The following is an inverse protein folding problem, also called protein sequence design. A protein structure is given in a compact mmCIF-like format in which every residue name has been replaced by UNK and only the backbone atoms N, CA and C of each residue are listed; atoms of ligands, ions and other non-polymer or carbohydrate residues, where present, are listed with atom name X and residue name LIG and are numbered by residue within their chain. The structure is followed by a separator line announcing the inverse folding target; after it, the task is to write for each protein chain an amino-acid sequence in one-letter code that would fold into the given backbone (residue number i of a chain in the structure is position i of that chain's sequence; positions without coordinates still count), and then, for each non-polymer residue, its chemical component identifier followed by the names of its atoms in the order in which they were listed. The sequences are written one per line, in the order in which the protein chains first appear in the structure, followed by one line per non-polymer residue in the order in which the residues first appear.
data_IF_509198607486
#
_entry.id   IF_509198607486
#
_cell.length_a   1.000
_cell.length_b   1.000
_cell.length_c   1.000
_cell.angle_alpha   90.00
_cell.angle_beta   90.00
_cell.angle_gamma   90.00
#
_symmetry.space_group_name_H-M   'P 1'
#
loop_
_entity.id
_entity.type
_entity.pdbx_description
1 polymer ?
#
# COMPACT_ATOMS: atom_id res chain seq x y z
N UNK A 1 2.19 -70.02 38.90
CA UNK A 1 3.07 -69.22 37.39
C UNK A 1 1.73 -68.81 36.56
N UNK A 2 1.68 -67.53 36.24
CA UNK A 2 1.17 -67.11 35.12
C UNK A 2 1.73 -66.12 34.69
N UNK A 3 1.85 -66.15 32.77
CA UNK A 3 2.88 -64.66 32.60
C UNK A 3 1.45 -64.13 31.88
N UNK A 4 1.95 -62.80 32.14
CA UNK A 4 1.14 -61.50 31.86
C UNK A 4 1.63 -60.97 30.58
N UNK A 5 1.52 -61.18 29.13
CA UNK A 5 1.57 -60.42 28.43
C UNK A 5 1.82 -58.78 27.93
N UNK A 6 2.33 -57.82 28.01
CA UNK A 6 2.33 -56.82 27.87
C UNK A 6 2.32 -56.35 25.94
N UNK A 7 1.26 -56.37 25.82
CA UNK A 7 0.75 -56.22 24.51
C UNK A 7 0.01 -54.72 24.02
N UNK A 8 0.88 -53.34 24.09
CA UNK A 8 0.30 -51.90 23.46
C UNK A 8 1.26 -51.08 24.06
N UNK A 9 2.73 -51.09 22.98
CA UNK A 9 3.06 -49.97 22.60
C UNK A 9 2.97 -49.43 20.77
N UNK A 10 2.23 -48.56 20.90
CA UNK A 10 2.15 -47.68 19.59
C UNK A 10 1.01 -47.18 19.58
N UNK A 11 0.14 -46.67 19.93
CA UNK A 11 -0.78 -46.07 19.51
C UNK A 11 -0.65 -44.43 19.86
N UNK A 12 0.18 -44.04 20.28
CA UNK A 12 0.35 -42.51 21.16
C UNK A 12 1.34 -41.48 20.21
N UNK A 13 1.70 -41.60 19.14
CA UNK A 13 2.54 -40.54 18.44
C UNK A 13 1.60 -40.05 17.30
N UNK A 14 0.64 -40.63 16.84
CA UNK A 14 -0.16 -39.92 15.70
C UNK A 14 -1.11 -39.23 16.18
N UNK A 15 -2.04 -38.97 17.42
CA UNK A 15 -2.85 -38.41 18.04
C UNK A 15 -2.42 -37.12 18.33
N UNK A 16 -1.03 -36.50 18.75
CA UNK A 16 -0.72 -35.36 19.18
C UNK A 16 -0.51 -34.39 18.00
N UNK A 17 -0.12 -35.19 16.81
CA UNK A 17 0.19 -33.81 15.78
C UNK A 17 -1.06 -33.08 14.99
N UNK A 18 -2.66 -34.18 15.23
CA UNK A 18 -3.56 -33.43 14.95
C UNK A 18 -4.37 -32.40 16.01
N UNK A 19 -3.77 -32.89 17.13
CA UNK A 19 -4.75 -31.69 18.05
C UNK A 19 -3.95 -30.28 18.21
N UNK A 20 -2.36 -30.32 17.53
CA UNK A 20 -1.83 -28.72 17.92
C UNK A 20 -2.29 -28.25 16.17
N UNK A 21 -3.00 -28.82 15.50
CA UNK A 21 -3.40 -27.97 14.14
C UNK A 21 -4.85 -27.56 14.71
N UNK A 22 -5.40 -28.16 15.62
CA UNK A 22 -6.82 -26.90 16.24
C UNK A 22 -6.86 -25.97 16.50
N UNK A 23 -5.44 -25.61 17.18
CA UNK A 23 -5.52 -24.62 18.18
C UNK A 23 -4.77 -23.01 17.24
N UNK A 24 -4.30 -23.00 15.74
CA UNK A 24 -4.02 -22.23 15.31
C UNK A 24 -5.80 -21.88 14.36
N UNK A 25 -6.43 -20.83 15.39
CA UNK A 25 -7.44 -20.00 14.76
C UNK A 25 -6.02 -19.01 13.71
N UNK A 26 -5.98 -19.52 12.73
CA UNK A 26 -5.94 -18.08 11.44
C UNK A 26 -6.47 -17.29 11.82
N UNK A 27 -6.38 -16.14 11.98
CA UNK A 27 -6.28 -14.86 11.86
C UNK A 27 -6.00 -14.57 10.60
N UNK A 28 -7.24 -14.52 9.55
CA UNK A 28 -6.96 -13.82 8.20
C UNK A 28 -5.61 -13.00 8.79
N UNK A 29 -4.45 -13.44 7.40
CA UNK A 29 -3.48 -12.91 7.33
C UNK A 29 -4.22 -11.53 6.61
N UNK A 30 -4.65 -10.49 7.17
CA UNK A 30 -5.11 -9.39 6.28
C UNK A 30 -3.78 -8.26 6.38
N UNK A 31 -2.59 -8.88 5.94
CA UNK A 31 -1.98 -8.06 5.22
C UNK A 31 -2.00 -7.78 3.80
N UNK A 32 -3.07 -7.47 2.96
CA UNK A 32 -3.49 -6.87 2.00
C UNK A 32 -3.03 -5.42 1.89
N UNK A 33 -1.95 -5.57 0.93
CA UNK A 33 -1.88 -3.92 0.62
C UNK A 33 -2.74 -3.35 -0.66
N UNK A 34 -3.32 -2.39 -1.16
CA UNK A 34 -3.37 -2.21 -2.27
C UNK A 34 -2.15 -1.01 -3.04
N UNK A 35 -1.92 -1.62 -4.66
CA UNK A 35 -1.31 -0.59 -5.02
C UNK A 35 -1.88 0.28 -6.49
N UNK A 36 -1.56 1.91 -5.72
CA UNK A 36 -2.56 2.39 -6.51
C UNK A 36 -1.69 2.65 -7.70
N UNK A 37 -1.83 2.94 -9.01
CA UNK A 37 -0.83 3.08 -10.29
C UNK A 37 -2.07 4.70 -10.81
N UNK A 38 -1.37 5.22 -10.84
CA UNK A 38 -1.44 7.28 -11.23
C UNK A 38 -0.82 7.76 -12.14
N UNK A 39 -1.22 8.36 -13.44
CA UNK A 39 -0.84 9.35 -14.75
C UNK A 39 -1.38 10.70 -14.29
N UNK A 40 -0.23 11.25 -14.61
CA UNK A 40 -0.94 13.09 -14.82
C UNK A 40 -0.54 13.63 -15.91
N UNK A 41 -0.78 14.87 -16.36
CA UNK A 41 0.09 16.05 -16.93
C UNK A 41 0.22 17.21 -16.23
N UNK A 42 1.90 17.45 -16.67
CA UNK A 42 2.27 18.64 -15.81
C UNK A 42 1.59 20.20 -16.62
N UNK A 43 1.17 20.79 -15.68
CA UNK A 43 0.28 22.00 -16.38
C UNK A 43 1.01 23.16 -15.69
N UNK A 44 2.02 23.57 -14.54
CA UNK A 44 3.05 24.39 -14.23
C UNK A 44 4.49 24.14 -13.51
N UNK A 45 5.31 24.99 -13.99
CA UNK A 45 6.66 24.77 -13.70
C UNK A 45 7.34 25.96 -12.88
N UNK A 46 7.83 25.75 -11.39
CA UNK A 46 8.40 27.22 -10.70
C UNK A 46 9.41 27.13 -11.76
N UNK A 47 10.12 28.48 -12.29
CA UNK A 47 11.42 28.70 -13.07
C UNK A 47 12.86 27.84 -12.26
N UNK A 48 12.25 27.91 -11.21
CA UNK A 48 13.33 27.73 -10.23
C UNK A 48 14.17 25.79 -10.63
N UNK A 49 12.97 25.34 -11.54
CA UNK A 49 13.15 23.40 -11.53
C UNK A 49 12.67 23.18 -13.25
N UNK A 50 12.83 24.80 -13.90
CA UNK A 50 11.97 24.28 -15.34
C UNK A 50 13.30 24.01 -16.09
N UNK A 51 15.02 24.01 -15.74
CA UNK A 51 15.93 23.34 -16.01
C UNK A 51 15.17 21.17 -16.21
N UNK A 52 14.88 21.10 -16.04
CA UNK A 52 14.68 19.44 -15.44
C UNK A 52 12.90 18.97 -15.81
N UNK A 53 12.33 20.36 -15.71
CA UNK A 53 10.64 20.13 -15.96
C UNK A 53 10.12 20.82 -17.01
N UNK A 54 9.02 20.66 -18.29
CA UNK A 54 8.28 21.56 -18.62
C UNK A 54 6.78 20.99 -19.02
N UNK A 55 5.74 21.64 -19.42
CA UNK A 55 4.16 21.03 -19.52
C UNK A 55 4.01 20.33 -20.66
N UNK A 56 5.24 20.11 -21.45
CA UNK A 56 4.63 18.65 -22.08
C UNK A 56 4.72 17.50 -22.03
N UNK A 57 5.25 17.81 -20.52
CA UNK A 57 6.01 15.92 -19.68
C UNK A 57 4.17 15.29 -19.03
N UNK A 58 4.59 14.08 -18.82
CA UNK A 58 3.35 13.64 -17.98
C UNK A 58 3.92 12.85 -17.05
N UNK A 59 3.63 12.96 -15.69
CA UNK A 59 3.46 11.97 -14.71
C UNK A 59 3.13 11.08 -14.86
N UNK A 60 3.46 9.53 -13.71
CA UNK A 60 3.48 8.14 -13.77
C UNK A 60 4.08 8.00 -12.42
N UNK A 61 2.93 7.29 -11.34
CA UNK A 61 3.90 6.36 -10.47
C UNK A 61 2.57 6.05 -9.95
N UNK A 62 3.47 4.56 -8.53
CA UNK A 62 2.36 4.03 -8.04
C UNK A 62 2.96 4.15 -6.79
N UNK A 63 2.32 4.07 -5.58
CA UNK A 63 2.34 3.84 -4.10
C UNK A 63 1.51 2.76 -4.03
N UNK A 64 2.01 2.06 -2.99
CA UNK A 64 1.15 0.68 -2.44
C UNK A 64 1.53 1.14 -0.73
N UNK A 65 -0.53 0.60 -0.27
CA UNK A 65 -0.95 1.69 1.15
C UNK A 65 -1.09 0.45 2.04
N UNK A 66 -0.65 0.11 3.08
CA UNK A 66 -1.39 -0.38 3.94
C UNK A 66 -3.02 -0.56 3.68
N UNK A 67 -3.52 -1.52 3.77
CA UNK A 67 -5.24 -1.53 4.59
C UNK A 67 -5.49 -1.54 5.68
N UNK A 68 -4.76 -1.25 6.75
CA UNK A 68 -5.10 -0.72 8.42
C UNK A 68 -4.91 0.11 7.91
N UNK A 69 -6.29 0.98 8.73
CA UNK A 69 -6.75 2.29 8.83
C UNK A 69 -5.99 2.49 10.04
N UNK A 70 -5.39 3.46 10.38
CA UNK A 70 -4.69 4.28 11.40
C UNK A 70 -5.64 4.48 12.55
N UNK A 71 -7.28 5.39 11.85
CA UNK A 71 -8.01 5.91 12.70
C UNK A 71 -9.41 5.49 12.81
N UNK A 72 -9.49 4.11 12.59
CA UNK A 72 -10.75 3.26 12.58
C UNK A 72 -12.57 3.96 13.14
N UNK A 73 -11.72 4.60 14.13
CA UNK A 73 -12.99 5.62 15.02
C UNK A 73 -13.80 6.43 14.49
N UNK A 74 -13.06 7.14 13.83
CA UNK A 74 -13.91 8.56 12.57
C UNK A 74 -14.95 7.77 11.57
N UNK A 75 -15.77 7.79 11.29
CA UNK A 75 -16.52 6.80 10.20
C UNK A 75 -15.86 8.00 9.00
N UNK A 76 -15.81 9.44 8.61
CA UNK A 76 -15.84 10.13 7.73
C UNK A 76 -14.24 10.39 7.54
N UNK A 77 -13.62 9.94 8.34
CA UNK A 77 -12.22 10.30 8.32
C UNK A 77 -11.11 8.50 8.52
N UNK A 78 -10.52 8.39 7.21
CA UNK A 78 -9.82 7.17 6.93
C UNK A 78 -8.14 7.38 6.75
N UNK A 79 -7.09 6.91 7.63
CA UNK A 79 -5.95 7.40 7.65
C UNK A 79 -4.92 5.92 7.19
N UNK A 80 -4.19 6.24 6.25
CA UNK A 80 -3.34 4.61 5.76
C UNK A 80 -2.05 5.21 5.50
N UNK A 81 -1.53 3.96 5.85
CA UNK A 81 0.37 4.31 5.24
C UNK A 81 0.93 3.73 4.32
N UNK A 82 1.54 4.29 3.34
CA UNK A 82 2.17 4.34 2.38
C UNK A 82 3.58 3.92 2.95
N UNK A 83 3.21 2.50 2.05
CA UNK A 83 4.81 1.26 2.32
C UNK A 83 5.85 1.60 1.05
N UNK A 84 5.51 2.21 0.34
CA UNK A 84 6.27 1.91 -0.72
C UNK A 84 5.62 3.01 -2.05
N UNK A 85 6.40 4.04 -2.62
CA UNK A 85 5.87 4.99 -3.30
C UNK A 85 6.73 5.30 -4.57
N UNK A 86 7.18 5.75 -5.74
CA UNK A 86 7.53 6.09 -6.94
C UNK A 86 6.83 6.61 -7.60
N UNK A 87 7.49 7.88 -8.30
CA UNK A 87 6.94 8.86 -9.34
C UNK A 87 8.30 8.76 -10.57
N UNK A 88 7.52 9.18 -11.37
CA UNK A 88 8.60 9.42 -12.60
C UNK A 88 7.66 10.55 -13.32
N UNK A 89 8.49 11.55 -13.90
CA UNK A 89 7.88 12.70 -14.69
C UNK A 89 9.24 13.33 -15.76
N UNK A 90 8.58 12.85 -16.68
CA UNK A 90 9.40 12.87 -17.99
C UNK A 90 10.47 11.52 -17.89
N UNK A 91 11.92 12.48 -17.33
CA UNK A 91 12.88 11.22 -17.20
C UNK A 91 13.16 11.66 -15.59
N UNK A 92 12.65 12.37 -14.77
CA UNK A 92 12.56 12.15 -13.38
C UNK A 92 12.49 11.60 -12.79
N UNK A 93 13.02 10.82 -11.43
CA UNK A 93 12.23 9.65 -10.78
C UNK A 93 12.35 10.57 -9.33
N UNK A 94 11.78 10.06 -8.49
CA UNK A 94 11.85 10.32 -6.97
C UNK A 94 10.49 9.44 -6.62
N UNK A 95 11.36 8.32 -5.29
CA UNK A 95 11.15 7.69 -4.37
C UNK A 95 11.03 7.97 -3.14
N UNK A 96 9.58 7.29 -2.24
CA UNK A 96 9.78 7.48 -0.47
C UNK A 96 11.20 6.92 -0.05
N UNK A 97 11.57 7.71 0.91
CA UNK A 97 13.36 7.08 1.70
C UNK A 97 12.36 5.77 2.57
N UNK A 98 13.07 5.28 2.75
CA UNK A 98 12.87 3.76 3.89
C UNK A 98 12.90 4.77 5.46
N UNK A 99 11.73 4.67 6.23
CA UNK A 99 11.28 4.96 7.48
C UNK A 99 10.67 6.43 7.18
N UNK A 100 10.06 6.70 5.78
CA UNK A 100 9.03 8.16 5.56
C UNK A 100 8.01 8.07 5.94
N UNK A 101 7.27 9.00 6.42
CA UNK A 101 5.41 9.01 6.23
C UNK A 101 5.43 9.67 4.85
N UNK A 102 4.93 8.54 4.58
CA UNK A 102 3.73 8.29 3.11
C UNK A 102 2.58 8.10 3.88
N UNK A 103 1.25 9.41 3.54
CA UNK A 103 0.09 8.55 4.28
C UNK A 103 -1.20 8.64 2.70
N UNK A 104 -2.27 8.46 2.76
CA UNK A 104 -3.19 8.90 2.19
C UNK A 104 -4.43 8.39 3.18
N UNK A 105 -5.04 9.92 3.16
CA UNK A 105 -6.64 10.54 3.62
C UNK A 105 -7.29 10.10 2.95
N UNK A 106 -8.30 9.35 2.91
CA UNK A 106 -9.73 9.39 2.60
C UNK A 106 -10.42 9.89 3.24
N UNK A 107 -11.38 11.28 2.71
CA UNK A 107 -12.91 12.07 3.20
C UNK A 107 -14.08 11.51 2.75
N UNK A 108 -14.92 11.06 3.69
CA UNK A 108 -15.87 10.68 3.46
C UNK A 108 -17.36 11.89 4.07
N UNK A 109 -17.94 12.83 3.18
CA UNK A 109 -18.60 13.56 3.96
C UNK A 109 -18.07 14.67 4.97
N UNK A 110 -16.84 15.11 4.21
CA UNK A 110 -15.66 16.05 5.27
C UNK A 110 -16.54 17.55 5.17
N UNK A 111 -16.75 18.07 6.60
CA UNK A 111 -17.57 19.14 6.43
C UNK A 111 -16.54 20.23 5.87
N UNK A 112 -16.74 21.04 4.93
CA UNK A 112 -15.71 22.51 4.67
C UNK A 112 -16.07 23.42 5.46
N UNK A 113 -15.33 24.06 5.44
CA UNK A 113 -15.32 25.90 6.07
C UNK A 113 -16.77 26.55 5.10
N UNK A 114 -17.31 26.42 3.82
CA UNK A 114 -18.52 26.41 3.30
C UNK A 114 -19.71 26.24 3.74
N UNK A 115 -19.80 24.83 4.97
CA UNK A 115 -20.57 24.14 5.46
C UNK A 115 -21.73 23.30 4.40
N UNK A 116 -20.36 22.82 3.27
CA UNK A 116 -20.57 21.40 2.23
C UNK A 116 -19.85 20.47 2.90
N UNK A 117 -20.81 19.27 2.37
CA UNK A 117 -19.86 18.12 2.38
C UNK A 117 -19.33 17.65 0.91
N UNK A 118 -18.04 16.98 1.37
CA UNK A 118 -17.25 16.94 0.22
C UNK A 118 -16.66 15.26 0.76
N UNK A 119 -16.07 14.52 -0.43
CA UNK A 119 -15.47 13.26 -0.52
C UNK A 119 -14.29 14.16 -1.32
N UNK A 120 -13.06 13.25 -0.47
CA UNK A 120 -11.44 13.91 -1.15
C UNK A 120 -10.39 12.76 -0.80
N UNK A 121 -9.67 12.21 -1.45
CA UNK A 121 -8.68 11.56 -1.10
C UNK A 121 -7.81 12.65 -1.34
N UNK A 122 -6.96 12.87 -0.64
CA UNK A 122 -5.23 13.17 -0.43
C UNK A 122 -4.06 12.31 0.14
N UNK A 123 -3.03 12.30 -1.02
CA UNK A 123 -2.25 10.76 -0.96
C UNK A 123 -0.84 12.02 -0.75
N UNK A 124 -0.25 12.35 0.62
CA UNK A 124 0.84 12.47 0.79
C UNK A 124 2.53 12.21 1.09
N UNK A 125 3.49 12.65 0.60
CA UNK A 125 4.75 11.55 0.52
C UNK A 125 5.60 12.57 1.38
N UNK A 126 6.00 12.42 2.17
CA UNK A 126 6.90 13.74 2.89
C UNK A 126 8.52 12.26 2.95
N UNK A 127 9.38 13.54 2.51
CA UNK A 127 10.98 13.29 2.61
C UNK A 127 11.09 12.07 1.30
N UNK A 128 10.90 12.87 0.37
CA UNK A 128 10.78 12.04 -1.07
C UNK A 128 12.48 11.82 -0.96
N UNK A 129 12.98 10.62 -1.94
CA UNK A 129 14.36 10.91 -2.66
C UNK A 129 14.41 11.05 -4.05
N UNK A 130 15.45 11.73 -4.77
CA UNK A 130 15.29 11.84 -5.91
C UNK A 130 16.95 12.94 -6.64
N UNK A 131 17.13 13.00 -7.60
CA UNK A 131 18.09 14.16 -7.64
C UNK A 131 17.63 15.45 -7.27
N UNK A 132 19.22 16.30 -7.29
CA UNK A 132 18.77 17.25 -6.90
C UNK A 132 18.62 18.43 -8.72
N UNK A 133 17.79 18.91 -8.30
CA UNK A 133 17.69 20.00 -9.58
C UNK A 133 17.56 21.49 -9.13
N UNK A 134 18.77 22.25 -10.11
CA UNK A 134 19.42 23.35 -9.91
C UNK A 134 19.49 23.31 -8.05
N UNK A 135 20.11 22.28 -7.30
CA UNK A 135 20.76 22.31 -5.98
C UNK A 135 19.60 22.30 -5.55
N UNK A 136 18.46 21.83 -5.68
CA UNK A 136 17.59 22.04 -4.79
C UNK A 136 16.95 20.60 -4.72
N UNK A 137 16.70 19.82 -3.38
CA UNK A 137 16.95 18.43 -3.43
C UNK A 137 15.14 18.10 -3.29
N UNK A 138 14.59 17.00 -3.97
CA UNK A 138 12.68 16.76 -3.63
C UNK A 138 12.61 16.79 -2.09
N UNK A 139 11.68 17.10 -1.50
CA UNK A 139 11.16 16.79 -0.57
C UNK A 139 9.44 16.40 -0.03
N UNK A 140 8.75 16.65 -1.29
CA UNK A 140 7.59 16.45 -0.46
C UNK A 140 6.35 16.39 -2.09
N UNK A 141 5.64 15.37 -2.33
CA UNK A 141 4.90 14.84 -3.19
C UNK A 141 3.49 14.82 -2.44
N UNK A 142 2.52 15.69 -3.07
CA UNK A 142 0.78 15.14 -3.09
C UNK A 142 -0.02 15.01 -4.00
N UNK A 143 -0.92 14.08 -3.83
CA UNK A 143 -1.72 14.49 -4.69
C UNK A 143 -3.21 14.97 -4.03
N UNK A 144 -4.19 15.64 -4.48
CA UNK A 144 -5.41 15.85 -4.10
C UNK A 144 -6.55 16.13 -4.94
N UNK A 145 -7.57 14.64 -4.88
CA UNK A 145 -8.82 14.54 -5.28
C UNK A 145 -10.28 15.17 -4.40
N UNK A 146 -10.68 16.01 -4.96
CA UNK A 146 -11.91 15.99 -4.48
C UNK A 146 -13.36 16.35 -5.06
N UNK A 147 -14.11 16.29 -4.58
CA UNK A 147 -15.63 16.04 -5.33
C UNK A 147 -16.91 16.56 -4.58
N UNK A 148 -18.01 15.96 -5.09
CA UNK A 148 -18.91 15.60 -4.00
C UNK A 148 -19.07 14.67 -3.15
N UNK A 149 -19.99 14.77 -2.14
CA UNK A 149 -19.93 13.97 -1.40
C UNK A 149 -21.05 12.57 -1.63
N UNK A 150 -20.91 12.15 -2.88
CA UNK A 150 -21.28 11.36 -3.46
C UNK A 150 -20.51 9.80 -4.07
N UNK A 151 -19.04 10.59 -3.95
CA UNK A 151 -17.91 9.55 -4.61
C UNK A 151 -18.01 8.10 -3.83
N UNK A 152 -17.79 8.76 -2.59
CA UNK A 152 -17.24 7.21 -1.64
C UNK A 152 -18.73 7.12 -0.65
N UNK A 153 -18.02 5.87 -0.09
CA UNK A 153 -20.27 5.29 0.71
C UNK A 153 -18.82 5.36 2.10
N UNK A 154 -17.83 5.67 2.07
CA UNK A 154 -16.88 5.20 3.63
C UNK A 154 -15.61 6.01 3.66
N UNK A 155 -15.20 6.13 4.89
CA UNK A 155 -13.85 5.99 4.81
C UNK A 155 -12.98 4.98 4.16
N UNK A 156 -13.38 3.81 4.03
CA UNK A 156 -12.28 3.09 3.52
C UNK A 156 -11.21 3.29 2.25
N UNK A 157 -10.37 2.53 2.11
CA UNK A 157 -9.24 2.61 1.25
C UNK A 157 -10.16 2.26 -0.14
N UNK A 158 -9.87 3.00 -1.32
CA UNK A 158 -10.62 2.64 -2.54
C UNK A 158 -10.03 1.62 -3.26
N UNK A 159 -10.61 0.75 -3.24
CA UNK A 159 -10.45 -0.97 -3.95
C UNK A 159 -10.83 -0.56 -5.91
N UNK A 160 -11.61 0.48 -5.98
CA UNK A 160 -12.11 0.39 -7.53
C UNK A 160 -12.49 2.16 -7.24
N UNK A 161 -11.55 2.93 -7.29
CA UNK A 161 -11.44 4.58 -7.47
C UNK A 161 -12.09 5.21 -8.29
N UNK A 162 -13.20 6.13 -8.20
CA UNK A 162 -14.15 6.80 -9.13
C UNK A 162 -13.15 7.37 -10.43
N UNK A 163 -13.77 7.29 -11.20
CA UNK A 163 -12.85 8.30 -13.05
C UNK A 163 -12.26 9.93 -12.01
N UNK A 164 -11.40 9.60 -12.03
CA UNK A 164 -10.73 11.03 -12.29
C UNK A 164 -11.65 12.23 -12.84
N UNK A 165 -12.22 12.28 -13.35
CA UNK A 165 -13.59 13.50 -13.68
C UNK A 165 -14.51 14.09 -12.72
N UNK A 166 -14.53 12.89 -11.39
CA UNK A 166 -15.50 12.99 -10.93
C UNK A 166 -14.96 13.50 -9.43
N UNK A 167 -13.91 14.16 -10.03
CA UNK A 167 -12.99 15.08 -8.56
C UNK A 167 -13.09 16.78 -9.14
N UNK A 168 -14.08 16.71 -9.37
CA UNK A 168 -14.55 17.98 -9.85
C UNK A 168 -14.37 19.34 -9.13
N UNK A 169 -13.88 19.63 -8.09
CA UNK A 169 -13.75 20.53 -7.21
C UNK A 169 -12.09 20.73 -7.37
N UNK A 170 -11.49 19.49 -6.73
CA UNK A 170 -9.46 19.69 -6.76
C UNK A 170 -9.16 18.57 -7.83
N UNK A 171 -8.94 19.01 -8.45
CA UNK A 171 -7.66 17.46 -8.99
C UNK A 171 -6.15 18.05 -9.31
N UNK A 172 -5.18 17.95 -8.36
CA UNK A 172 -3.70 18.62 -8.48
C UNK A 172 -3.26 17.23 -7.87
N UNK A 173 -1.82 17.49 -8.69
CA UNK A 173 -0.29 16.87 -7.77
C UNK A 173 0.55 17.87 -8.00
N UNK A 174 1.32 17.55 -7.16
CA UNK A 174 2.51 18.51 -6.86
C UNK A 174 3.87 17.48 -6.37
N UNK A 175 4.61 17.83 -6.89
CA UNK A 175 6.31 18.23 -6.18
C UNK A 175 6.99 18.96 -6.30
N UNK A 176 7.73 19.31 -5.03
CA UNK A 176 8.25 20.37 -4.40
C UNK A 176 9.30 20.16 -4.08
N UNK A 177 10.41 20.47 -4.51
CA UNK A 177 11.71 20.57 -4.80
C UNK A 177 12.33 21.89 -3.39
N UNK A 178 13.12 22.03 -2.95
CA UNK A 178 13.90 22.94 -1.76
C UNK A 178 13.37 23.07 -0.54
N UNK A 179 13.99 23.85 0.63
CA UNK A 179 13.36 24.22 1.58
C UNK A 179 11.90 24.78 1.62
N UNK A 180 11.35 25.18 3.09
CA UNK A 180 10.48 25.84 3.00
C UNK A 180 10.76 26.83 3.01
N UNK A 181 9.81 27.80 1.82
CA UNK A 181 9.69 29.45 2.08
C UNK A 181 10.62 29.76 0.65
N UNK A 182 11.31 28.95 -0.17
CA UNK A 182 11.62 29.00 -1.60
C UNK A 182 11.44 27.54 -2.35
N UNK A 183 9.98 27.10 -2.09
CA UNK A 183 9.69 25.91 -3.48
C UNK A 183 9.95 25.88 -4.83
N UNK A 184 10.71 25.31 -4.97
CA UNK A 184 10.91 24.74 -6.53
C UNK A 184 9.73 23.80 -6.47
N UNK A 185 8.15 24.20 -7.45
CA UNK A 185 7.50 23.28 -7.71
C UNK A 185 7.19 22.87 -8.85
N UNK A 186 6.16 21.87 -9.14
CA UNK A 186 6.38 20.99 -10.32
C UNK A 186 4.69 20.94 -9.91
N UNK A 187 3.25 21.34 -10.66
CA UNK A 187 2.17 20.65 -10.55
C UNK A 187 1.35 20.43 -12.15
N UNK A 188 0.19 19.51 -11.89
CA UNK A 188 -0.50 19.24 -12.17
C UNK A 188 -1.54 19.20 -12.39
N UNK A 189 -2.40 18.05 -12.93
CA UNK A 189 -3.74 17.41 -13.01
C UNK A 189 -3.24 16.04 -13.01
N UNK A 190 -3.96 15.25 -12.05
CA UNK A 190 -4.19 13.15 -12.33
C UNK A 190 -4.95 13.44 -13.65
N UNK A 191 -5.27 12.34 -14.06
CA UNK A 191 -5.84 11.68 -15.63
C UNK A 191 -6.05 10.42 -15.13
N UNK A 192 -5.36 9.57 -14.71
CA UNK A 192 -5.98 8.31 -14.36
C UNK A 192 -5.39 7.90 -12.98
N UNK A 193 -6.36 6.63 -12.18
CA UNK A 193 -6.25 6.52 -11.28
C UNK A 193 -6.74 5.06 -10.94
N UNK A 194 -5.82 4.21 -10.70
CA UNK A 194 -6.22 2.60 -10.63
C UNK A 194 -6.02 2.23 -9.37
N UNK A 195 -6.82 1.25 -8.90
CA UNK A 195 -5.91 0.67 -7.68
C UNK A 195 -6.23 -1.46 -8.28
N UNK A 196 -5.05 -1.91 -7.89
CA UNK A 196 -4.78 -3.06 -7.48
C UNK A 196 -4.58 -3.39 -6.33
N UNK A 197 -5.54 -4.53 -5.90
CA UNK A 197 -5.38 -5.11 -4.61
C UNK A 197 -4.29 -6.05 -4.97
N UNK A 198 -3.60 -6.46 -4.21
CA UNK A 198 -2.54 -7.64 -3.93
C UNK A 198 -3.16 -9.01 -3.91
N UNK A 199 -3.39 -10.12 -5.18
CA UNK A 199 -4.38 -11.05 -4.81
C UNK A 199 -4.03 -12.01 -3.69
N UNK A 200 -4.92 -12.43 -2.16
CA UNK A 200 -4.54 -13.52 -1.50
C UNK A 200 -4.05 -14.49 -1.63
N UNK A 201 -4.19 -15.17 -3.45
CA UNK A 201 -3.61 -16.06 -3.85
C UNK A 201 -2.50 -16.22 -4.15
N UNK A 202 -1.28 -15.31 -4.25
CA UNK A 202 0.01 -14.91 -3.89
C UNK A 202 0.14 -15.25 -2.60
N UNK A 203 -0.82 -14.88 -1.37
CA UNK A 203 -0.22 -15.12 -0.46
C UNK A 203 -0.28 -16.35 -0.06
N UNK A 204 -1.34 -17.39 -0.20
CA UNK A 204 -1.76 -18.75 0.22
C UNK A 204 -1.14 -19.52 -0.41
N UNK A 205 -0.40 -18.89 -1.93
CA UNK A 205 0.35 -20.14 -2.63
C UNK A 205 1.65 -19.87 -2.10
N UNK A 206 2.47 -18.94 -1.48
CA UNK A 206 3.27 -18.49 -0.82
C UNK A 206 3.44 -19.65 0.37
N UNK A 207 2.49 -19.62 1.34
CA UNK A 207 2.62 -20.42 2.57
C UNK A 207 2.75 -21.16 2.58
N UNK A 208 1.58 -21.58 1.05
CA UNK A 208 1.81 -23.77 0.90
C UNK A 208 2.80 -24.01 0.44
N UNK A 209 3.55 -23.24 -0.50
CA UNK A 209 4.47 -24.00 -0.85
C UNK A 209 5.65 -23.85 0.07
N UNK A 210 5.49 -23.06 1.24
CA UNK A 210 6.55 -22.91 2.16
C UNK A 210 6.22 -24.65 3.27
N UNK A 211 4.58 -24.88 3.54
CA UNK A 211 4.47 -25.68 4.25
C UNK A 211 4.55 -27.20 3.40
N UNK A 212 4.78 -26.97 1.67
CA UNK A 212 5.40 -28.66 1.61
C UNK A 212 6.17 -28.76 1.73
N UNK A 213 7.33 -27.65 1.13
CA UNK A 213 8.67 -27.50 1.30
C UNK A 213 9.24 -28.28 3.03
N UNK A 214 8.35 -27.92 3.71
CA UNK A 214 8.80 -28.01 4.93
C UNK A 214 8.26 -29.72 5.82
N UNK A 215 7.25 -30.26 4.79
CA UNK A 215 6.88 -31.43 4.94
C UNK A 215 7.36 -32.10 3.52
N UNK A 216 8.00 -31.84 2.82
CA UNK A 216 8.71 -32.49 2.39
C UNK A 216 10.55 -33.28 2.23
N UNK A 217 10.97 -32.26 2.91
CA UNK A 217 12.42 -32.17 3.82
C UNK A 217 12.20 -33.01 5.32
N UNK A 218 11.21 -33.20 5.99
CA UNK A 218 11.09 -33.94 7.04
C UNK A 218 10.60 -35.80 6.59
N UNK A 219 10.11 -35.63 5.67
CA UNK A 219 9.34 -37.03 5.08
C UNK A 219 10.79 -38.11 4.77
N UNK A 220 11.85 -37.67 4.28
CA UNK A 220 12.57 -38.44 3.73
C UNK A 220 14.18 -39.05 5.11
N UNK A 221 13.78 -37.90 5.69
CA UNK A 221 14.65 -38.32 7.18
C UNK A 221 14.47 -39.63 7.94
N UNK A 222 12.80 -39.96 7.80
CA UNK A 222 12.51 -41.30 8.40
C UNK A 222 12.57 -42.58 7.68
N UNK A 223 12.86 -42.27 6.14
CA UNK A 223 12.86 -43.43 5.65
C UNK A 223 14.58 -44.11 5.78
N UNK A 224 15.57 -43.00 5.83
CA UNK A 224 16.84 -43.61 6.00
C UNK A 224 17.34 -44.25 7.23
N UNK A 225 15.71 -44.56 8.52
CA UNK A 225 16.40 -45.30 9.74
C UNK A 225 15.92 -46.47 9.71
N UNK A 226 15.27 -47.06 8.87
CA UNK A 226 14.75 -48.53 8.44
C UNK A 226 15.59 -49.26 8.29
N UNK A 227 17.00 -49.87 8.98
CA UNK A 227 17.58 -50.40 9.04
C UNK A 227 18.01 -51.13 9.88
N UNK A 228 17.56 -51.87 11.02
CA UNK A 228 17.76 -52.77 11.78
C UNK A 228 17.00 -53.84 11.88
#
# INVERSE_FOLDING_TARGET
MRMIKPWFRRGGILAAGLVLCSGLVATPAMAASITYNFTGDVREVNPLVSSQFNNSMTMKGSMTVDMADQEPGDSSYGFYEVQSFNVTIGGYTATLRPSSAGSIEILNDLLTNTGSLTDGLFAAMEQINGNNVNLLGPRFFAISLFGPDTLFGSDALLMSPPSVSSFNEVNDFRLVFGLIGVPGVVSGVVTSLTAVPLPAAVLLFGAGLILLVGLGAGGLRNLHGAKA
#
